data_IF_170082653500
#
_entry.id   IF_170082653500
#
_cell.length_a   1.000
_cell.length_b   1.000
_cell.length_c   1.000
_cell.angle_alpha   90.00
_cell.angle_beta   90.00
_cell.angle_gamma   90.00
#
_symmetry.space_group_name_H-M   'P 1'
#
loop_
_entity.id
_entity.type
_entity.pdbx_description
1 polymer ?
#
# COMPACT_ATOMS: atom_id res chain seq x y z
N UNK A 1 -8.27 0.56 6.06
CA UNK A 1 -7.53 2.09 5.86
C UNK A 1 -6.02 1.10 4.97
N UNK A 2 -5.21 1.76 4.42
CA UNK A 2 -4.56 1.10 3.40
C UNK A 2 -2.80 1.13 4.42
N UNK A 3 -2.11 0.48 4.48
CA UNK A 3 -0.97 0.33 5.08
C UNK A 3 0.27 -0.25 4.41
N UNK A 4 1.59 0.66 4.40
CA UNK A 4 2.20 0.33 3.71
C UNK A 4 3.65 -0.33 4.64
N UNK A 5 4.45 -1.62 4.30
CA UNK A 5 5.29 -2.09 5.34
C UNK A 5 6.55 -2.24 4.94
N UNK A 6 7.36 -1.72 5.44
CA UNK A 6 9.11 -1.51 4.99
C UNK A 6 10.04 -2.40 5.43
N UNK A 7 10.37 -3.79 4.46
CA UNK A 7 10.94 -4.87 4.18
C UNK A 7 9.97 -6.14 5.03
N UNK A 8 10.51 -7.13 4.52
CA UNK A 8 9.54 -8.59 4.22
C UNK A 8 10.53 -9.82 4.68
N UNK A 9 10.99 -9.65 5.97
CA UNK A 9 11.68 -10.54 7.19
C UNK A 9 10.45 -11.18 8.03
N UNK A 10 11.14 -11.73 9.02
CA UNK A 10 9.47 -12.49 9.93
C UNK A 10 8.98 -11.76 10.54
N UNK A 11 9.54 -10.14 10.72
CA UNK A 11 8.41 -9.55 11.45
C UNK A 11 7.76 -8.58 10.36
N UNK A 12 8.12 -8.18 9.19
CA UNK A 12 7.51 -8.10 8.37
C UNK A 12 6.46 -8.65 7.55
N UNK A 13 6.73 -9.72 7.45
CA UNK A 13 5.38 -11.06 6.91
C UNK A 13 4.92 -11.11 8.09
N UNK A 14 5.04 -11.42 9.39
CA UNK A 14 3.44 -11.40 10.78
C UNK A 14 2.81 -10.52 10.56
N UNK A 15 3.24 -9.21 10.13
CA UNK A 15 2.46 -7.72 10.13
C UNK A 15 1.96 -7.57 8.90
N UNK A 16 2.44 -7.98 7.90
CA UNK A 16 1.51 -8.03 6.63
C UNK A 16 0.42 -9.20 6.46
N UNK A 17 0.62 -9.72 7.09
CA UNK A 17 -0.65 -11.32 7.29
C UNK A 17 -1.43 -10.65 7.90
N UNK A 18 -1.14 -9.89 9.63
CA UNK A 18 -2.21 -9.70 10.31
C UNK A 18 -2.95 -8.24 9.92
N UNK A 19 -2.45 -7.29 9.49
CA UNK A 19 -3.22 -6.43 8.52
C UNK A 19 -3.96 -7.15 7.46
N UNK A 20 -3.60 -7.58 6.65
CA UNK A 20 -4.85 -7.89 5.98
C UNK A 20 -5.58 -8.40 6.15
N UNK A 21 -5.63 -9.52 7.77
CA UNK A 21 -6.30 -10.26 8.21
C UNK A 21 -7.54 -9.35 8.57
N UNK A 22 -7.28 -8.09 9.42
CA UNK A 22 -7.94 -6.86 9.30
C UNK A 22 -8.39 -5.94 8.12
N UNK A 23 -8.43 -6.77 7.19
CA UNK A 23 -9.26 -6.10 5.92
C UNK A 23 -8.38 -4.55 5.23
N UNK A 24 -7.33 -4.74 6.34
CA UNK A 24 -6.71 -3.81 5.76
C UNK A 24 -5.49 -3.61 4.28
N UNK A 25 -5.67 -2.94 3.48
CA UNK A 25 -4.98 -3.01 1.99
C UNK A 25 -3.25 -2.79 2.43
N UNK A 26 -2.70 -4.32 1.84
CA UNK A 26 -1.33 -3.86 2.46
C UNK A 26 -0.18 -4.11 1.31
N UNK A 27 0.60 -2.65 0.87
CA UNK A 27 1.92 -2.90 -0.28
C UNK A 27 3.18 -3.25 0.82
N UNK A 28 4.06 -3.60 -0.18
CA UNK A 28 5.31 -3.57 0.52
C UNK A 28 6.57 -2.78 -0.21
N UNK A 29 7.35 -2.10 0.99
CA UNK A 29 8.61 -1.48 0.06
C UNK A 29 10.00 -2.99 0.39
N UNK A 30 10.48 -3.83 -0.12
CA UNK A 30 11.18 -4.77 -0.30
C UNK A 30 12.07 -4.99 -1.51
N UNK A 31 13.28 -5.27 -1.45
CA UNK A 31 13.90 -6.24 -2.60
C UNK A 31 13.42 -7.47 -2.94
N UNK A 32 12.82 -8.37 -2.16
CA UNK A 32 11.88 -9.67 -2.26
C UNK A 32 10.90 -9.43 -3.20
N UNK A 33 10.96 -10.56 -4.05
CA UNK A 33 9.63 -10.43 -5.08
C UNK A 33 8.92 -11.45 -4.89
N UNK A 34 7.75 -10.76 -3.95
CA UNK A 34 6.46 -11.54 -3.05
C UNK A 34 5.08 -11.20 -4.33
N UNK A 35 4.98 -12.79 -4.75
CA UNK A 35 3.96 -12.52 -5.34
C UNK A 35 2.30 -11.55 -4.89
N UNK A 36 2.21 -12.24 -3.26
CA UNK A 36 0.93 -12.24 -2.84
C UNK A 36 0.65 -10.80 -2.05
N UNK A 37 1.56 -9.56 -2.62
CA UNK A 37 1.59 -8.18 -2.43
C UNK A 37 2.38 -7.50 -3.15
N UNK A 38 1.84 -6.10 -3.51
CA UNK A 38 2.73 -5.45 -3.99
C UNK A 38 3.57 -4.67 -3.29
N UNK A 39 4.64 -4.93 -4.43
CA UNK A 39 5.96 -4.33 -3.77
C UNK A 39 6.72 -3.49 -4.68
N UNK A 40 7.52 -2.43 -3.98
CA UNK A 40 7.90 -1.44 -4.45
C UNK A 40 9.59 -1.22 -4.12
N UNK A 41 10.45 -0.75 -4.80
CA UNK A 41 11.63 -0.95 -4.62
C UNK A 41 12.39 0.33 -3.80
N UNK A 42 11.43 0.58 -3.56
CA UNK A 42 11.95 2.32 -2.78
C UNK A 42 10.82 2.74 -2.31
N UNK A 43 11.08 3.62 -1.37
CA UNK A 43 9.69 4.19 -0.80
C UNK A 43 8.98 5.68 -1.28
N UNK A 44 9.65 6.36 -2.41
CA UNK A 44 9.48 7.68 -3.38
C UNK A 44 8.67 6.52 -4.38
N UNK A 45 8.64 5.11 -5.31
CA UNK A 45 8.06 4.50 -5.90
C UNK A 45 6.58 4.42 -5.01
N UNK A 46 6.27 3.73 -3.81
CA UNK A 46 5.38 3.26 -2.84
C UNK A 46 4.30 4.62 -2.88
N UNK A 47 5.26 5.88 -2.93
CA UNK A 47 4.12 7.09 -2.35
C UNK A 47 3.98 7.70 -3.23
N UNK A 48 4.42 8.17 -4.64
CA UNK A 48 4.64 8.07 -5.80
C UNK A 48 2.87 7.78 -6.05
N UNK A 49 2.75 6.23 -5.77
CA UNK A 49 1.65 5.25 -5.99
C UNK A 49 0.32 5.74 -5.37
N UNK A 50 0.47 5.97 -3.84
CA UNK A 50 -0.11 6.50 -2.85
C UNK A 50 -0.80 7.93 -2.92
N UNK A 51 -0.10 8.94 -3.48
CA UNK A 51 -0.60 9.94 -3.43
C UNK A 51 -1.36 10.50 -5.03
N UNK A 52 -1.30 9.72 -5.77
CA UNK A 52 -1.93 9.59 -7.53
C UNK A 52 -3.02 8.95 -6.98
N UNK A 53 -2.75 7.77 -5.82
CA UNK A 53 -4.62 7.41 -5.31
C UNK A 53 -5.08 8.45 -4.80
N UNK A 54 -4.93 9.25 -4.37
CA UNK A 54 -5.50 10.12 -3.21
C UNK A 54 -6.30 11.16 -4.25
N UNK A 55 -5.15 12.01 -5.26
CA UNK A 55 -5.37 12.84 -6.43
C UNK A 55 -6.37 12.36 -7.00
N UNK A 56 -6.73 11.10 -7.59
CA UNK A 56 -7.86 10.89 -8.24
C UNK A 56 -8.97 10.50 -7.03
N UNK A 57 -8.86 10.21 -6.06
CA UNK A 57 -10.13 10.13 -5.07
C UNK A 57 -10.76 11.67 -4.86
N UNK A 58 -9.72 12.56 -4.74
CA UNK A 58 -10.60 13.88 -4.89
C UNK A 58 -10.92 14.37 -5.87
N UNK A 59 -10.22 14.08 -6.80
CA UNK A 59 -11.41 14.40 -8.18
C UNK A 59 -12.57 13.87 -8.32
N UNK A 60 -12.43 13.01 -8.23
CA UNK A 60 -14.33 11.96 -8.30
C UNK A 60 -15.21 12.23 -6.77
N UNK A 61 -14.37 12.81 -5.85
CA UNK A 61 -15.58 12.86 -4.88
C UNK A 61 -15.60 14.51 -4.76
N UNK A 62 -15.09 15.44 -5.72
CA UNK A 62 -15.28 16.59 -6.39
C UNK A 62 -16.58 16.86 -7.17
N UNK A 63 -16.92 16.11 -8.15
CA UNK A 63 -17.27 15.55 -9.27
C UNK A 63 -18.69 15.28 -8.87
N UNK A 64 -18.96 14.99 -7.61
CA UNK A 64 -20.51 14.30 -7.25
C UNK A 64 -21.46 15.19 -6.56
N UNK A 65 -20.79 16.50 -6.35
CA UNK A 65 -21.99 17.64 -6.05
C UNK A 65 -22.62 18.61 -7.22
N UNK A 66 -23.66 17.57 -7.36
CA UNK A 66 -24.93 18.47 -8.14
C UNK A 66 -25.73 16.89 -7.68
#
# INVERSE_FOLDING_TARGET
>A
MSSLVVGYGSIGSRHAAILRQLGSAVSLVTAQKIKTYPCYDSLEAAMGFFLIKLSLLIQHSCMMKH
#
